data_IF_365542604804
#
_entry.id   IF_365542604804
#
_cell.length_a   1.000
_cell.length_b   1.000
_cell.length_c   1.000
_cell.angle_alpha   90.00
_cell.angle_beta   90.00
_cell.angle_gamma   90.00
#
_symmetry.space_group_name_H-M   'P 1'
#
loop_
_entity.id
_entity.type
_entity.pdbx_description
1 polymer ?
#
# COMPACT_ATOMS: atom_id res chain seq x y z
N UNK A 1 -26.71 17.60 -1.04
CA UNK A 1 -25.99 17.96 0.14
C UNK A 1 -25.92 16.36 1.56
N UNK A 2 -24.92 15.74 1.32
CA UNK A 2 -24.63 14.83 2.25
C UNK A 2 -23.79 15.31 3.29
N UNK A 3 -23.88 15.70 4.66
CA UNK A 3 -23.14 15.97 5.72
C UNK A 3 -22.21 15.21 5.86
N UNK A 4 -20.65 15.72 5.97
CA UNK A 4 -19.46 14.80 6.19
C UNK A 4 -19.51 14.35 7.59
N UNK A 5 -19.59 12.52 7.51
CA UNK A 5 -19.82 11.99 8.64
C UNK A 5 -18.50 12.22 9.57
N UNK A 6 -18.22 12.27 10.51
CA UNK A 6 -17.77 12.26 12.06
C UNK A 6 -16.66 11.30 12.06
N UNK A 7 -15.17 11.55 12.08
CA UNK A 7 -14.58 10.09 12.63
C UNK A 7 -15.22 9.23 13.56
N UNK A 8 -16.22 9.50 14.68
CA UNK A 8 -17.05 9.23 15.42
C UNK A 8 -18.12 7.92 15.10
N UNK A 9 -18.32 7.94 14.26
CA UNK A 9 -19.86 7.87 13.17
C UNK A 9 -19.07 6.49 12.53
N UNK A 10 -17.78 6.18 12.20
CA UNK A 10 -17.15 5.37 11.64
C UNK A 10 -17.36 3.90 12.85
N UNK A 11 -17.99 2.99 11.40
CA UNK A 11 -18.60 1.96 12.27
C UNK A 11 -17.35 1.23 13.03
N UNK A 12 -17.48 0.61 14.07
CA UNK A 12 -16.92 -0.10 14.67
C UNK A 12 -16.56 -1.65 14.32
N UNK A 13 -15.31 -2.32 14.06
CA UNK A 13 -14.91 -3.14 13.42
C UNK A 13 -15.58 -4.69 12.85
N UNK A 14 -17.05 -4.77 13.88
CA UNK A 14 -17.25 -5.76 13.85
C UNK A 14 -18.80 -5.65 13.22
N UNK A 15 -19.52 -4.46 13.39
CA UNK A 15 -20.63 -3.93 12.54
C UNK A 15 -20.78 -4.43 11.35
N UNK A 16 -21.89 -4.87 10.68
CA UNK A 16 -22.50 -5.02 9.58
C UNK A 16 -22.19 -4.49 8.17
N UNK A 17 -22.11 -2.88 8.59
CA UNK A 17 -21.50 -2.06 7.98
C UNK A 17 -20.13 -1.82 7.25
N UNK A 18 -18.92 -2.29 8.68
CA UNK A 18 -17.30 -3.07 8.13
C UNK A 18 -17.54 -4.39 6.93
N UNK A 19 -18.78 -5.28 7.06
CA UNK A 19 -18.77 -6.33 6.09
C UNK A 19 -19.50 -6.08 4.81
N UNK A 20 -19.76 -5.19 4.78
CA UNK A 20 -21.16 -4.05 3.58
C UNK A 20 -19.83 -3.25 3.04
N UNK A 21 -18.93 -2.82 3.47
CA UNK A 21 -17.74 -1.62 3.36
C UNK A 21 -16.84 -2.66 2.60
N UNK A 22 -16.25 -3.99 3.04
CA UNK A 22 -15.29 -4.75 3.00
C UNK A 22 -15.96 -5.24 1.38
N UNK A 23 -17.28 -5.43 1.27
CA UNK A 23 -17.99 -6.22 0.40
C UNK A 23 -17.98 -5.56 -0.70
N UNK A 24 -18.16 -3.72 -0.24
CA UNK A 24 -18.30 -2.72 -1.55
C UNK A 24 -16.52 -2.37 -1.91
N UNK A 25 -15.48 -2.62 -1.15
CA UNK A 25 -13.84 -2.47 -1.22
C UNK A 25 -14.27 -3.66 -2.35
N UNK A 26 -14.41 -5.07 -2.20
CA UNK A 26 -13.94 -6.18 -2.95
C UNK A 26 -14.71 -5.64 -4.19
N UNK A 27 -16.13 -4.98 -4.42
CA UNK A 27 -16.31 -4.50 -5.85
C UNK A 27 -15.60 -3.36 -6.05
N UNK A 28 -15.02 -2.69 -5.43
CA UNK A 28 -13.97 -1.49 -6.14
C UNK A 28 -12.83 -1.71 -6.52
N UNK A 29 -11.73 -3.10 -6.01
CA UNK A 29 -10.86 -3.37 -6.18
C UNK A 29 -10.82 -3.75 -7.29
N UNK A 30 -12.11 -4.78 -8.14
CA UNK A 30 -11.95 -5.01 -9.32
C UNK A 30 -12.20 -3.95 -10.31
N UNK A 31 -10.94 -3.87 -11.45
CA UNK A 31 -11.25 -3.32 -12.83
C UNK A 31 -12.68 -3.01 -13.39
N UNK A 32 -13.59 -1.89 -13.84
CA UNK A 32 -14.74 -1.98 -14.04
C UNK A 32 -14.84 -2.29 -15.44
N UNK A 33 -14.12 -2.07 -16.10
CA UNK A 33 -13.91 -2.51 -17.82
C UNK A 33 -12.51 -2.49 -17.86
N UNK A 34 -11.73 -3.67 -17.60
CA UNK A 34 -10.24 -4.17 -17.86
C UNK A 34 -10.28 -4.46 -19.37
N UNK A 35 -10.11 -3.38 -20.49
CA UNK A 35 -9.83 -3.27 -21.21
C UNK A 35 -8.11 -4.45 -21.92
N UNK A 36 -8.34 -4.84 -22.65
CA UNK A 36 -6.96 -5.47 -23.39
C UNK A 36 -5.82 -5.79 -21.96
N UNK A 37 -5.12 -5.48 -22.04
CA UNK A 37 -3.76 -6.12 -21.65
C UNK A 37 -3.58 -5.84 -19.99
N UNK A 38 -4.63 -4.91 -19.27
CA UNK A 38 -5.21 -4.96 -17.91
C UNK A 38 -5.65 -6.05 -17.51
N UNK A 39 -6.87 -6.72 -18.17
CA UNK A 39 -7.25 -7.44 -17.69
C UNK A 39 -6.18 -9.26 -18.19
N UNK A 40 -5.62 -8.91 -18.72
CA UNK A 40 -4.28 -9.86 -19.01
C UNK A 40 -3.86 -10.11 -17.95
N UNK A 41 -3.16 -8.95 -17.27
CA UNK A 41 -1.98 -8.87 -15.93
C UNK A 41 -3.14 -9.49 -14.96
N UNK A 42 -4.35 -9.12 -14.98
CA UNK A 42 -5.30 -9.38 -13.98
C UNK A 42 -5.32 -10.67 -13.32
N UNK A 43 -5.74 -11.56 -14.83
CA UNK A 43 -6.22 -13.03 -15.10
C UNK A 43 -4.98 -13.77 -14.61
N UNK A 44 -3.21 -13.17 -14.99
CA UNK A 44 -2.51 -13.81 -14.79
C UNK A 44 -1.74 -13.97 -13.10
N UNK A 45 -2.33 -13.42 -12.32
CA UNK A 45 -1.97 -12.96 -11.05
C UNK A 45 -1.26 -12.04 -10.69
N UNK A 46 -0.83 -10.91 -12.59
CA UNK A 46 -0.06 -10.07 -11.95
C UNK A 46 -0.37 -8.74 -11.56
N UNK A 47 -0.67 -8.77 -9.93
CA UNK A 47 -1.32 -7.84 -9.52
C UNK A 47 -0.44 -7.32 -8.29
N UNK A 48 -0.59 -6.79 -7.76
CA UNK A 48 -0.02 -5.41 -6.93
C UNK A 48 -1.07 -5.10 -5.51
N UNK A 49 -0.86 -5.60 -4.74
CA UNK A 49 -2.04 -5.57 -3.36
C UNK A 49 -1.37 -4.67 -2.31
N UNK A 50 -1.42 -3.75 -1.86
CA UNK A 50 -1.26 -2.94 -0.42
C UNK A 50 -2.65 -2.86 0.30
N UNK A 51 -2.13 -3.52 1.45
CA UNK A 51 -3.34 -3.82 2.86
C UNK A 51 -2.01 -3.27 3.69
N UNK A 52 -3.22 -2.29 3.94
CA UNK A 52 -3.06 -1.77 5.55
C UNK A 52 -3.48 -2.49 6.74
N UNK A 53 -2.36 -2.14 7.62
CA UNK A 53 -2.56 -3.41 8.70
C UNK A 53 -3.21 -3.10 9.59
N UNK A 54 -3.59 -1.81 10.30
CA UNK A 54 -4.28 -1.21 11.23
C UNK A 54 -5.96 -1.44 10.94
N UNK A 55 -6.17 -0.54 9.72
CA UNK A 55 -7.69 -1.10 8.95
C UNK A 55 -8.10 -2.36 8.17
N UNK A 56 -7.03 -2.55 8.30
CA UNK A 56 -7.61 -4.19 7.15
C UNK A 56 -8.12 -3.67 5.84
N UNK A 57 -7.72 -2.79 5.27
CA UNK A 57 -8.72 -2.28 4.16
C UNK A 57 -7.16 -2.35 3.11
N UNK A 58 -7.38 -2.72 1.46
CA UNK A 58 -6.47 -3.40 1.02
C UNK A 58 -7.13 -2.55 -0.53
N UNK A 59 -5.66 -2.27 -1.30
CA UNK A 59 -5.80 -1.63 -2.91
C UNK A 59 -5.31 -2.37 -3.48
N UNK A 60 -5.88 -3.06 -5.00
CA UNK A 60 -4.86 -4.08 -5.87
C UNK A 60 -4.58 -2.95 -7.21
N UNK A 61 -3.50 -3.11 -8.08
CA UNK A 61 -3.21 -2.76 -8.96
C UNK A 61 -3.10 -3.50 -10.41
N UNK A 62 -3.35 -3.62 -11.31
CA UNK A 62 -2.02 -4.28 -12.20
C UNK A 62 -0.89 -3.88 -12.14
N UNK A 63 -0.11 -5.27 -12.33
CA UNK A 63 0.92 -4.67 -11.84
C UNK A 63 1.73 -4.26 -13.49
N UNK A 64 1.68 -3.39 -13.92
CA UNK A 64 2.86 -3.10 -15.11
C UNK A 64 3.84 -2.34 -14.64
N UNK A 65 5.10 -3.15 -14.26
CA UNK A 65 6.18 -2.97 -13.95
C UNK A 65 6.82 -2.55 -14.87
N UNK A 66 7.83 -1.16 -13.95
CA UNK A 66 8.76 -0.56 -14.97
C UNK A 66 9.95 -0.84 -14.17
N UNK A 67 10.38 -0.64 -12.99
CA UNK A 67 11.59 -1.33 -12.72
C UNK A 67 11.32 -1.87 -10.94
N UNK A 68 12.26 -2.96 -11.06
CA UNK A 68 11.99 -3.43 -9.63
C UNK A 68 13.77 -3.75 -9.31
N UNK A 69 13.87 -3.48 -7.97
CA UNK A 69 15.20 -3.41 -6.96
C UNK A 69 15.13 -3.63 -5.90
N UNK A 70 15.70 -5.35 -5.43
CA UNK A 70 15.40 -5.87 -3.84
C UNK A 70 16.84 -5.96 -3.66
N UNK A 71 17.34 -4.83 -2.24
CA UNK A 71 18.42 -4.69 -1.49
C UNK A 71 18.70 -5.73 -0.20
N UNK A 72 19.07 -6.62 0.25
CA UNK A 72 19.96 -6.86 1.97
C UNK A 72 20.73 -6.28 1.99
N UNK A 73 20.75 -5.68 3.18
CA UNK A 73 22.54 -4.77 3.92
C UNK A 73 22.68 -5.34 4.87
N UNK A 74 23.07 -6.74 4.83
CA UNK A 74 23.49 -7.11 6.27
C UNK A 74 24.66 -6.43 6.75
N UNK A 75 24.29 -6.28 8.34
CA UNK A 75 25.30 -5.09 8.95
C UNK A 75 26.10 -6.33 10.34
N UNK A 76 27.33 -5.69 9.58
CA UNK A 76 28.32 -6.65 11.42
C UNK A 76 29.27 -5.61 11.87
N UNK A 77 28.94 -5.40 12.81
CA UNK A 77 29.99 -4.85 13.78
C UNK A 77 31.48 -5.51 14.38
N UNK A 78 32.73 -5.22 13.79
CA UNK A 78 34.08 -5.34 13.87
C UNK A 78 34.67 -4.74 15.32
N UNK A 79 34.72 -5.59 16.28
CA UNK A 79 35.17 -5.18 17.39
C UNK A 79 36.90 -5.83 17.43
N UNK A 80 37.90 -4.82 17.63
CA UNK A 80 39.61 -5.15 18.37
C UNK A 80 39.35 -5.84 19.27
N UNK A 81 40.50 -7.00 19.07
CA UNK A 81 40.38 -7.58 20.95
C UNK A 81 42.22 -7.38 21.29
N UNK A 82 42.57 -7.05 22.12
CA UNK A 82 44.06 -6.81 21.67
C UNK A 82 44.79 -8.83 22.12
N UNK A 83 45.81 -8.51 21.29
CA UNK A 83 46.20 -9.76 20.76
C UNK A 83 45.69 -10.63 20.13
N UNK A 84 44.81 -10.20 19.11
CA UNK A 84 44.65 -11.15 17.81
C UNK A 84 45.03 -9.38 16.61
N UNK A 85 45.11 -10.48 15.82
CA UNK A 85 45.52 -9.21 14.43
C UNK A 85 43.76 -9.73 13.21
N UNK A 86 43.08 -10.03 13.57
CA UNK A 86 41.67 -10.08 12.85
C UNK A 86 40.63 -9.64 14.05
N UNK A 87 40.23 -8.62 13.25
CA UNK A 87 38.46 -7.94 14.03
C UNK A 87 37.17 -9.52 14.61
N UNK A 88 36.96 -9.57 15.41
CA UNK A 88 35.89 -10.29 15.58
C UNK A 88 34.92 -9.51 15.00
N UNK A 89 34.00 -9.65 14.15
CA UNK A 89 32.26 -9.17 13.32
C UNK A 89 31.27 -9.65 14.15
N UNK A 90 30.65 -9.01 14.91
CA UNK A 90 29.42 -8.98 15.44
C UNK A 90 27.83 -9.13 14.70
N UNK A 91 27.13 -9.96 14.06
CA UNK A 91 26.02 -9.33 13.73
C UNK A 91 24.86 -8.59 14.14
N UNK A 92 24.93 -7.30 13.83
CA UNK A 92 24.00 -6.45 14.56
C UNK A 92 22.39 -6.68 13.61
N UNK A 93 21.81 -6.93 12.56
CA UNK A 93 20.65 -7.00 11.84
C UNK A 93 21.28 -6.82 10.17
N UNK A 94 19.97 -7.24 9.55
CA UNK A 94 19.80 -7.29 8.10
C UNK A 94 18.68 -6.40 7.54
N UNK A 95 18.76 -5.03 6.83
CA UNK A 95 17.66 -4.29 6.49
C UNK A 95 17.46 -4.66 4.68
N UNK A 96 16.18 -4.97 4.84
CA UNK A 96 15.77 -5.53 3.35
C UNK A 96 15.28 -4.23 2.89
N UNK A 97 15.71 -3.76 1.69
CA UNK A 97 14.95 -2.13 0.56
C UNK A 97 14.68 -2.74 -0.33
N UNK A 98 12.91 -2.68 -0.84
CA UNK A 98 12.60 -2.87 -2.14
C UNK A 98 12.56 -2.01 -2.83
N UNK A 99 12.29 -1.19 -3.82
CA UNK A 99 12.37 -0.31 -4.59
C UNK A 99 11.44 -0.51 -5.73
N UNK A 100 10.45 -0.17 -6.18
CA UNK A 100 9.96 -0.27 -7.49
C UNK A 100 8.72 0.41 -7.71
N UNK A 101 8.70 0.94 -9.23
CA UNK A 101 7.81 1.78 -10.13
C UNK A 101 7.12 0.92 -10.63
N UNK A 102 5.72 1.24 -11.04
CA UNK A 102 4.66 0.77 -11.89
C UNK A 102 3.81 1.74 -12.40
N UNK A 103 3.21 1.61 -13.54
CA UNK A 103 2.21 2.47 -14.37
C UNK A 103 1.06 1.93 -13.89
N UNK A 104 -0.12 2.90 -13.60
CA UNK A 104 -1.24 2.82 -13.86
C UNK A 104 -1.81 3.41 -15.06
N UNK A 105 -2.59 2.30 -15.41
CA UNK A 105 -3.33 2.94 -16.95
C UNK A 105 -4.66 2.41 -16.91
N UNK A 106 -5.76 3.67 -17.62
CA UNK A 106 -6.90 3.64 -17.53
C UNK A 106 -7.23 3.33 -19.07
N UNK A 107 -8.05 1.88 -19.49
CA UNK A 107 -8.80 2.50 -21.20
C UNK A 107 -10.26 3.14 -20.81
N UNK A 108 -10.66 3.27 -20.09
CA UNK A 108 -12.17 3.96 -19.97
C UNK A 108 -11.99 5.34 -19.19
N UNK A 109 -12.65 5.87 -19.17
CA UNK A 109 -13.06 7.46 -18.16
C UNK A 109 -13.71 7.17 -16.27
N UNK A 110 -14.46 6.11 -16.62
CA UNK A 110 -14.72 5.18 -15.32
C UNK A 110 -13.74 4.33 -14.71
N UNK A 111 -12.68 3.61 -15.47
CA UNK A 111 -11.64 3.12 -14.91
C UNK A 111 -10.53 4.53 -14.64
N UNK A 112 -10.34 5.31 -14.95
CA UNK A 112 -9.27 6.48 -14.47
C UNK A 112 -10.10 7.05 -13.25
N UNK A 113 -11.18 7.46 -12.97
CA UNK A 113 -11.77 7.61 -11.83
C UNK A 113 -11.46 6.35 -10.47
N UNK A 114 -11.72 5.56 -10.89
CA UNK A 114 -11.89 4.42 -10.00
C UNK A 114 -9.80 4.25 -9.76
N UNK A 115 -8.96 4.28 -10.48
CA UNK A 115 -7.41 4.39 -10.52
C UNK A 115 -7.46 5.34 -9.56
N UNK A 116 -7.93 6.50 -9.71
CA UNK A 116 -7.58 7.68 -9.10
C UNK A 116 -7.87 7.54 -7.73
N UNK A 117 -9.02 6.99 -7.19
CA UNK A 117 -9.49 6.86 -5.82
C UNK A 117 -8.79 5.41 -5.24
N UNK A 118 -8.64 4.91 -5.82
CA UNK A 118 -7.58 3.62 -5.41
C UNK A 118 -6.09 4.39 -5.09
N UNK A 119 -5.45 5.43 -6.11
CA UNK A 119 -4.28 6.14 -5.34
C UNK A 119 -4.47 7.14 -4.62
N UNK A 120 -5.39 7.25 -4.07
CA UNK A 120 -6.01 8.43 -2.64
C UNK A 120 -6.11 7.78 -1.72
N UNK A 121 -6.42 6.11 -1.93
CA UNK A 121 -6.75 5.16 -0.64
C UNK A 121 -5.19 5.18 -0.33
N UNK A 122 -4.15 4.54 -1.68
CA UNK A 122 -3.41 3.95 -0.98
C UNK A 122 -2.32 5.22 -0.44
N UNK A 123 -2.27 6.25 -0.84
CA UNK A 123 -1.90 7.87 -0.28
C UNK A 123 -2.75 7.53 1.66
N UNK A 124 -3.66 7.62 1.66
CA UNK A 124 -4.19 7.58 3.22
C UNK A 124 -3.41 6.39 3.67
N UNK A 125 -2.83 5.48 3.46
CA UNK A 125 -2.17 4.16 4.18
C UNK A 125 -1.17 4.60 4.66
N UNK A 126 -0.61 5.76 4.20
CA UNK A 126 0.75 6.26 4.56
C UNK A 126 0.66 7.18 5.85
N UNK A 127 -0.73 7.36 6.25
CA UNK A 127 -0.61 8.07 7.87
C UNK A 127 -1.27 7.27 8.65
N UNK A 128 -0.62 7.70 9.80
CA UNK A 128 -0.73 6.74 11.18
C UNK A 128 -2.59 6.74 11.40
N UNK A 129 -2.96 5.63 12.04
CA UNK A 129 -4.10 5.99 12.38
C UNK A 129 -4.68 6.40 13.74
N UNK A 130 -5.77 7.14 14.22
CA UNK A 130 -5.74 7.83 15.53
C UNK A 130 -7.13 6.77 15.84
N UNK A 131 -6.97 7.00 17.38
CA UNK A 131 -8.02 6.94 18.09
C UNK A 131 -8.77 7.57 18.47
N UNK A 132 -10.19 7.42 18.24
CA UNK A 132 -10.59 8.81 18.65
C UNK A 132 -11.56 8.86 19.98
N UNK A 133 -11.28 8.08 20.81
CA UNK A 133 -11.53 7.39 22.25
C UNK A 133 -11.32 8.89 23.49
N UNK A 134 -10.68 9.46 22.98
CA UNK A 134 -10.41 10.73 23.95
C UNK A 134 -11.31 11.48 23.95
N UNK A 135 -12.27 11.61 25.41
CA UNK A 135 -13.03 12.50 25.98
C UNK A 135 -12.68 14.15 25.96
N UNK A 136 -11.46 14.32 26.06
CA UNK A 136 -10.86 15.42 25.86
C UNK A 136 -10.04 15.87 24.98
N UNK A 137 -10.51 15.68 23.35
CA UNK A 137 -10.21 16.00 22.33
C UNK A 137 -8.64 16.04 22.01
N UNK A 138 -7.71 15.12 22.64
CA UNK A 138 -6.04 14.65 21.91
C UNK A 138 -6.43 13.28 21.39
N UNK A 139 -6.24 13.28 20.03
CA UNK A 139 -6.10 12.10 19.20
C UNK A 139 -4.68 11.45 19.66
N UNK A 140 -4.93 9.98 20.01
CA UNK A 140 -3.35 9.27 20.38
C UNK A 140 -3.19 8.52 18.60
N UNK A 141 -2.13 8.66 18.31
CA UNK A 141 -1.48 7.57 17.51
C UNK A 141 -1.94 6.20 17.90
N UNK A 142 -2.72 5.43 17.18
CA UNK A 142 -2.99 3.79 17.70
C UNK A 142 -2.30 3.06 16.78
N UNK A 143 -2.10 3.44 16.46
CA UNK A 143 -0.85 2.38 15.61
C UNK A 143 -0.09 3.17 14.71
N UNK A 144 1.40 2.52 14.13
CA UNK A 144 1.89 2.76 13.40
C UNK A 144 1.44 2.85 11.89
N UNK A 145 1.67 3.59 10.60
CA UNK A 145 0.87 3.13 8.88
C UNK A 145 2.23 1.36 8.35
N UNK A 146 1.94 0.45 9.43
CA UNK A 146 2.33 -0.42 8.52
C UNK A 146 1.35 -0.95 7.70
N UNK A 147 1.93 -1.91 6.84
CA UNK A 147 1.39 -2.34 5.24
C UNK A 147 2.02 -3.95 5.15
N UNK A 148 1.24 -4.43 4.38
CA UNK A 148 1.29 -5.61 3.74
C UNK A 148 1.43 -5.44 2.50
N UNK A 149 2.61 -5.75 1.17
CA UNK A 149 2.68 -6.09 0.11
C UNK A 149 2.78 -6.95 -0.66
N UNK A 150 1.64 -7.45 -1.24
CA UNK A 150 1.98 -8.43 -2.20
C UNK A 150 2.06 -8.22 -3.67
N UNK A 151 3.40 -9.00 -4.21
CA UNK A 151 3.30 -9.05 -5.80
C UNK A 151 3.68 -10.11 -6.63
N UNK A 152 3.12 -10.65 -7.22
CA UNK A 152 3.32 -11.86 -7.78
C UNK A 152 4.08 -13.02 -6.65
N UNK A 153 5.03 -13.66 -6.50
CA UNK A 153 6.30 -14.46 -5.84
C UNK A 153 7.42 -13.52 -5.88
N UNK A 154 7.32 -12.18 -5.76
CA UNK A 154 8.46 -11.13 -6.01
C UNK A 154 8.49 -10.59 -4.04
N UNK A 155 7.43 -10.16 -3.64
CA UNK A 155 7.27 -9.72 -3.04
C UNK A 155 6.29 -10.90 -2.37
N UNK A 156 6.42 -11.42 -1.41
CA UNK A 156 5.89 -12.66 -0.05
C UNK A 156 6.49 -12.46 1.07
N UNK A 157 5.60 -12.60 1.91
CA UNK A 157 5.88 -13.59 2.91
C UNK A 157 5.69 -15.08 2.91
N UNK A 158 6.36 -15.58 4.33
CA UNK A 158 6.40 -17.23 4.18
C UNK A 158 5.36 -17.77 4.00
N UNK A 159 4.31 -17.28 4.19
CA UNK A 159 2.76 -17.99 3.74
C UNK A 159 1.75 -17.39 3.30
N UNK A 160 2.71 -17.16 1.92
CA UNK A 160 2.15 -16.65 0.93
C UNK A 160 1.17 -15.10 0.96
N UNK A 161 1.59 -14.89 2.56
CA UNK A 161 0.42 -13.85 2.93
C UNK A 161 2.01 -12.29 1.77
N UNK A 162 1.33 -11.41 2.04
CA UNK A 162 1.77 -10.10 1.93
C UNK A 162 2.68 -9.63 2.41
N UNK A 163 4.25 -9.19 2.22
CA UNK A 163 5.28 -8.86 2.89
C UNK A 163 4.75 -7.55 3.84
N UNK A 164 5.35 -7.71 5.38
CA UNK A 164 5.04 -6.97 5.87
C UNK A 164 5.96 -6.26 6.17
N UNK A 165 5.78 -4.76 6.18
CA UNK A 165 6.92 -3.57 6.21
C UNK A 165 6.19 -2.06 6.50
N UNK A 166 7.26 -0.78 6.21
CA UNK A 166 6.55 0.25 6.50
C UNK A 166 7.09 0.68 4.45
N UNK A 167 5.92 1.74 4.32
CA UNK A 167 7.02 2.39 3.11
C UNK A 167 7.15 3.67 3.64
N UNK A 168 8.47 3.96 3.13
CA UNK A 168 9.24 5.18 3.39
C UNK A 168 8.78 6.43 2.37
N UNK A 169 8.47 6.47 0.98
CA UNK A 169 7.84 7.40 0.00
C UNK A 169 6.71 6.45 -0.75
N UNK A 170 5.84 7.20 -1.28
CA UNK A 170 4.84 6.81 -2.48
C UNK A 170 4.90 8.45 -3.29
N UNK A 171 5.97 7.95 -4.65
CA UNK A 171 5.41 9.24 -5.27
C UNK A 171 4.35 9.09 -6.26
N UNK A 172 3.83 9.88 -6.88
CA UNK A 172 2.87 9.60 -7.79
C UNK A 172 2.80 10.56 -8.60
N UNK A 173 3.32 10.29 -9.90
CA UNK A 173 3.60 11.09 -10.92
C UNK A 173 3.05 11.05 -12.28
N UNK A 174 1.79 12.15 -12.99
CA UNK A 174 0.85 12.16 -13.63
C UNK A 174 1.74 12.51 -14.83
N UNK A 175 1.49 11.27 -16.20
CA UNK A 175 1.79 11.80 -17.29
C UNK A 175 1.33 12.79 -17.78
N UNK A 176 1.99 13.80 -18.33
CA UNK A 176 0.90 15.13 -18.67
C UNK A 176 0.90 14.96 -20.27
N UNK A 177 1.31 13.78 -21.07
CA UNK A 177 1.26 13.72 -22.44
C UNK A 177 -0.43 12.88 -22.53
N UNK A 178 -0.52 11.88 -21.98
CA UNK A 178 -1.50 10.72 -21.75
C UNK A 178 -3.30 11.73 -21.51
N UNK A 179 -2.90 13.44 -21.12
CA UNK A 179 -4.32 14.26 -20.65
C UNK A 179 -4.45 13.56 -19.19
N UNK A 180 -5.56 14.27 -18.80
CA UNK A 180 -6.05 14.52 -17.33
C UNK A 180 -7.70 14.28 -17.11
N UNK A 181 -8.11 13.46 -16.55
CA UNK A 181 -9.33 12.89 -15.74
C UNK A 181 -9.68 14.69 -14.77
N UNK A 182 -10.52 15.90 -15.96
CA UNK A 182 -11.18 16.67 -15.09
C UNK A 182 -12.66 16.55 -14.47
N UNK A 183 -13.04 16.86 -13.70
CA UNK A 183 -14.17 16.70 -13.04
C UNK A 183 -14.93 17.94 -13.50
N UNK A 184 -16.15 18.22 -13.74
CA UNK A 184 -16.86 19.20 -14.34
C UNK A 184 -16.75 20.69 -13.73
N UNK A 185 -16.48 20.33 -12.29
CA UNK A 185 -16.32 21.42 -11.37
C UNK A 185 -14.65 21.87 -11.52
N UNK A 186 -13.71 21.57 -12.35
CA UNK A 186 -12.70 22.22 -11.62
C UNK A 186 -11.50 21.27 -11.07
#
# INVERSE_FOLDING_TARGET
>A
MTKPIKPQDLPKPDSQSDKQQKSLQGLMDQPIDPGGAVAALYSQGLTITFTHVPTGYHVTFAAMLNSFDDSFNAEFQGTKVYGRMDQIAVYTGTTRLINFSFDIVANSQEDAYFNLGKISRLESFMYPAYDGSGETGTSTISAAPLMRIKFGNLIQGSNNEGLLGYINVVNTAPNFEHGFLIEEDG
#
